data_IF_452016463409
#
_entry.id   IF_452016463409
#
_cell.length_a   1.000
_cell.length_b   1.000
_cell.length_c   1.000
_cell.angle_alpha   90.00
_cell.angle_beta   90.00
_cell.angle_gamma   90.00
#
_symmetry.space_group_name_H-M   'P 1'
#
loop_
_entity.id
_entity.type
_entity.pdbx_description
1 polymer ?
#
# COMPACT_ATOMS: atom_id res chain seq x y z
N UNK A 1 -4.83 12.42 -27.92
CA UNK A 1 -3.84 12.06 -27.02
C UNK A 1 -2.81 13.09 -26.97
N UNK A 2 -3.24 13.91 -26.27
CA UNK A 2 -1.97 15.25 -26.10
C UNK A 2 -2.25 15.49 -24.85
N UNK A 3 -2.23 15.17 -22.97
CA UNK A 3 -2.09 14.85 -22.07
C UNK A 3 -1.43 14.53 -21.68
N UNK A 4 -1.02 13.11 -22.27
CA UNK A 4 0.27 11.95 -21.47
C UNK A 4 1.44 13.11 -21.00
N UNK A 5 1.93 13.33 -21.88
CA UNK A 5 2.86 13.76 -21.86
C UNK A 5 3.48 14.51 -20.31
N UNK A 6 1.97 15.75 -20.33
CA UNK A 6 2.27 16.27 -19.02
C UNK A 6 2.30 15.83 -17.96
N UNK A 7 1.42 14.97 -17.80
CA UNK A 7 1.52 13.83 -16.67
C UNK A 7 2.94 13.04 -16.26
N UNK A 8 3.95 12.95 -17.22
CA UNK A 8 5.06 12.34 -17.39
C UNK A 8 6.17 13.20 -16.82
N UNK A 9 5.84 14.62 -17.15
CA UNK A 9 6.64 15.81 -16.49
C UNK A 9 6.56 16.25 -15.20
N UNK A 10 4.94 16.01 -14.56
CA UNK A 10 4.63 16.49 -13.65
C UNK A 10 5.63 15.03 -12.26
N UNK A 11 5.27 13.81 -13.07
CA UNK A 11 6.16 12.98 -11.91
C UNK A 11 7.61 12.83 -12.40
N UNK A 12 8.58 13.18 -13.05
CA UNK A 12 9.46 13.71 -13.40
C UNK A 12 10.14 14.70 -12.42
N UNK A 13 9.50 15.39 -12.47
CA UNK A 13 9.42 16.92 -10.89
C UNK A 13 9.47 16.43 -9.83
N UNK A 14 9.72 15.14 -9.06
CA UNK A 14 9.62 15.08 -8.15
C UNK A 14 11.34 14.92 -8.07
N UNK A 15 12.03 16.02 -7.59
CA UNK A 15 13.43 16.27 -7.37
C UNK A 15 13.86 14.62 -6.25
N UNK A 16 14.96 14.54 -6.18
CA UNK A 16 15.55 13.14 -5.88
C UNK A 16 15.79 13.95 -4.19
N UNK A 17 15.29 13.57 -3.62
CA UNK A 17 14.70 14.05 -1.95
C UNK A 17 15.77 12.99 -1.53
N UNK A 18 17.04 13.79 -1.23
CA UNK A 18 17.79 12.61 -0.06
C UNK A 18 17.52 12.69 1.50
N UNK A 19 17.26 11.92 1.91
CA UNK A 19 17.09 11.47 3.04
C UNK A 19 18.35 11.47 4.24
N UNK A 20 18.94 12.16 5.31
CA UNK A 20 19.09 11.77 6.18
C UNK A 20 18.68 11.29 7.52
N UNK A 21 19.45 10.26 8.13
CA UNK A 21 18.66 9.62 9.24
C UNK A 21 19.76 10.02 10.48
N UNK A 22 19.11 10.46 11.54
CA UNK A 22 19.40 11.07 12.87
C UNK A 22 19.04 9.67 13.66
N UNK A 23 20.15 9.06 14.53
CA UNK A 23 19.80 7.69 14.62
C UNK A 23 20.05 8.13 16.78
N UNK A 24 20.96 8.99 17.20
CA UNK A 24 20.84 9.13 18.49
C UNK A 24 21.27 10.80 18.62
N UNK A 25 20.89 11.34 19.99
CA UNK A 25 21.26 12.94 20.58
C UNK A 25 21.47 12.35 21.34
N UNK A 26 23.10 13.00 21.98
CA UNK A 26 23.38 12.90 23.11
C UNK A 26 23.96 14.28 23.28
N UNK A 27 24.42 14.55 25.15
CA UNK A 27 24.93 15.72 25.77
C UNK A 27 26.30 15.61 25.58
N UNK A 28 26.70 14.10 26.13
CA UNK A 28 28.31 13.69 26.18
C UNK A 28 28.84 13.35 25.22
N UNK A 29 30.25 13.54 25.06
CA UNK A 29 30.61 12.67 23.62
C UNK A 29 31.19 11.33 24.06
N UNK A 30 31.00 10.71 25.37
CA UNK A 30 31.20 9.85 25.63
C UNK A 30 30.60 8.61 25.29
N UNK A 31 29.10 9.00 25.63
CA UNK A 31 28.01 8.50 24.81
C UNK A 31 27.85 8.24 23.75
N UNK A 32 27.96 9.27 23.14
CA UNK A 32 27.40 9.63 21.49
C UNK A 32 28.80 8.45 21.00
N UNK A 33 30.15 7.97 21.57
CA UNK A 33 31.17 7.11 21.14
C UNK A 33 30.44 5.82 21.34
N UNK A 34 29.86 5.77 22.45
CA UNK A 34 29.71 4.52 22.80
C UNK A 34 28.11 3.89 21.77
N UNK A 35 27.29 5.05 21.29
CA UNK A 35 26.27 4.68 20.73
C UNK A 35 26.31 4.42 19.10
N UNK A 36 27.85 4.88 18.71
CA UNK A 36 28.61 4.66 17.37
C UNK A 36 28.91 3.35 17.59
N UNK A 37 29.89 3.09 18.67
CA UNK A 37 29.98 1.47 18.45
C UNK A 37 29.30 0.72 18.65
N UNK A 38 27.89 0.67 19.41
CA UNK A 38 27.13 -0.37 19.53
C UNK A 38 26.46 -0.36 17.62
N UNK A 39 26.11 0.78 17.05
CA UNK A 39 25.82 0.65 15.86
C UNK A 39 26.52 0.05 14.91
N UNK A 40 28.19 0.11 14.95
CA UNK A 40 28.88 -0.86 14.29
C UNK A 40 28.62 -2.06 14.56
N UNK A 41 28.73 -2.62 15.93
CA UNK A 41 28.40 -4.23 16.50
C UNK A 41 27.43 -4.49 15.68
N UNK A 42 25.96 -3.67 15.70
CA UNK A 42 24.70 -4.27 14.81
C UNK A 42 25.20 -4.28 13.23
N UNK A 43 25.77 -3.43 12.81
CA UNK A 43 26.21 -3.90 11.12
C UNK A 43 27.19 -4.77 10.76
N UNK A 44 28.18 -5.38 11.84
CA UNK A 44 28.77 -6.82 11.94
C UNK A 44 27.69 -8.01 12.34
N UNK A 45 27.05 -7.51 12.73
CA UNK A 45 26.08 -8.77 13.39
C UNK A 45 24.55 -9.28 12.41
N UNK A 46 24.31 -8.16 12.01
CA UNK A 46 23.43 -8.28 10.87
C UNK A 46 23.69 -8.19 9.07
N UNK A 47 24.05 -9.36 8.43
CA UNK A 47 24.57 -9.31 7.16
C UNK A 47 23.81 -8.68 6.65
N UNK A 48 22.46 -8.75 6.79
CA UNK A 48 21.64 -8.10 5.85
C UNK A 48 21.45 -6.83 5.87
N UNK A 49 21.75 -6.33 7.41
CA UNK A 49 22.32 -4.55 7.30
C UNK A 49 23.47 -4.11 6.50
N UNK A 50 24.27 -5.35 6.74
CA UNK A 50 25.47 -4.69 6.24
C UNK A 50 25.84 -4.86 4.83
N UNK A 51 24.72 -5.40 4.15
CA UNK A 51 24.83 -5.68 2.88
C UNK A 51 24.00 -4.19 2.09
N UNK A 52 22.59 -4.10 3.21
CA UNK A 52 22.04 -2.98 2.24
C UNK A 52 22.71 -1.32 3.16
N UNK A 53 23.84 -1.48 3.87
CA UNK A 53 24.36 -0.64 4.40
C UNK A 53 25.41 0.20 3.41
N UNK A 54 26.10 -1.00 2.46
CA UNK A 54 26.96 -0.87 1.87
C UNK A 54 26.62 -0.65 0.40
N UNK A 55 25.16 -1.38 0.17
CA UNK A 55 24.54 -0.45 -1.21
C UNK A 55 24.26 0.84 -1.24
N UNK A 56 23.82 0.91 -0.13
CA UNK A 56 23.71 2.55 -0.22
C UNK A 56 24.46 3.84 0.48
N UNK A 57 25.61 2.88 0.40
CA UNK A 57 26.68 3.88 0.89
C UNK A 57 26.62 4.75 2.35
N UNK A 58 26.11 3.82 3.23
CA UNK A 58 25.97 4.23 4.67
C UNK A 58 27.26 4.35 5.22
N UNK A 59 27.40 5.80 5.51
CA UNK A 59 28.20 5.97 6.91
C UNK A 59 27.80 6.48 8.02
N UNK A 60 28.10 6.31 9.52
CA UNK A 60 27.38 7.10 10.54
C UNK A 60 29.07 8.18 10.64
N UNK A 61 27.98 9.42 11.09
CA UNK A 61 28.94 10.47 11.60
C UNK A 61 28.36 11.50 12.37
N UNK A 62 29.52 11.52 13.10
CA UNK A 62 28.97 12.04 14.76
C UNK A 62 29.12 13.42 14.20
N UNK A 63 28.35 14.53 14.20
CA UNK A 63 28.43 15.62 14.55
C UNK A 63 27.78 16.38 15.96
N UNK A 64 28.86 17.59 15.96
CA UNK A 64 28.53 18.37 16.90
C UNK A 64 27.64 19.74 16.34
N UNK A 65 26.25 19.55 17.59
CA UNK A 65 25.74 20.78 16.68
C UNK A 65 25.22 21.60 18.49
N UNK A 66 25.50 22.51 18.52
CA UNK A 66 25.62 23.26 19.79
C UNK A 66 26.50 22.56 21.11
N UNK A 67 25.34 22.27 22.35
CA UNK A 67 25.89 21.56 23.28
C UNK A 67 25.63 19.96 23.26
N UNK A 68 25.01 19.52 22.25
CA UNK A 68 24.71 17.95 21.68
C UNK A 68 25.48 17.38 20.90
N UNK A 69 25.88 16.10 20.73
CA UNK A 69 25.97 15.32 19.32
C UNK A 69 25.04 14.46 18.89
N UNK A 70 25.31 14.27 17.74
CA UNK A 70 24.37 13.71 16.86
C UNK A 70 25.13 12.54 16.00
N UNK A 71 24.50 11.44 16.21
CA UNK A 71 24.79 10.28 15.70
C UNK A 71 23.93 10.49 14.39
N UNK A 72 24.48 11.14 13.34
CA UNK A 72 24.31 10.95 11.52
C UNK A 72 24.13 10.06 10.84
N UNK A 73 23.80 9.97 9.99
CA UNK A 73 23.76 8.77 8.61
C UNK A 73 24.27 9.34 7.31
N UNK A 74 24.98 9.68 6.48
CA UNK A 74 25.45 9.88 4.91
C UNK A 74 23.91 10.14 4.23
N UNK A 75 23.67 11.20 3.61
CA UNK A 75 22.38 11.13 2.61
C UNK A 75 22.30 10.44 1.82
N UNK A 76 20.83 9.55 2.09
CA UNK A 76 20.68 8.35 1.14
C UNK A 76 19.70 8.81 0.43
N UNK A 77 19.59 8.21 -0.86
CA UNK A 77 18.34 8.43 -1.78
C UNK A 77 17.37 8.28 -1.27
N UNK A 78 16.06 8.48 -1.29
CA UNK A 78 14.44 8.26 -0.77
C UNK A 78 14.36 7.38 -2.21
N UNK A 79 14.38 5.87 -1.24
CA UNK A 79 13.76 4.52 -1.83
C UNK A 79 13.96 3.59 -0.67
N UNK A 80 13.13 2.50 -1.15
CA UNK A 80 12.65 1.64 -0.46
C UNK A 80 13.72 0.88 0.22
N UNK A 81 14.85 0.47 0.13
CA UNK A 81 16.21 0.60 0.55
C UNK A 81 16.52 1.36 1.66
N UNK A 82 16.47 2.62 1.37
CA UNK A 82 16.96 3.32 3.05
C UNK A 82 15.58 3.25 3.60
N UNK A 83 13.94 3.17 3.12
CA UNK A 83 12.73 2.97 4.17
C UNK A 83 13.09 1.69 4.99
N UNK A 84 13.77 0.52 4.32
CA UNK A 84 13.89 -0.69 4.83
C UNK A 84 15.13 -0.76 6.38
N UNK A 85 16.41 -0.16 5.53
CA UNK A 85 17.66 0.57 6.34
C UNK A 85 16.97 1.00 8.08
N UNK A 86 15.81 2.01 7.94
CA UNK A 86 15.37 3.01 8.60
C UNK A 86 14.93 1.87 9.24
N UNK A 87 13.75 1.31 8.90
CA UNK A 87 13.16 0.58 9.92
C UNK A 87 13.79 -0.51 10.81
N UNK A 88 14.45 -1.29 9.94
CA UNK A 88 15.59 -2.11 10.62
C UNK A 88 16.95 -1.36 12.08
N UNK A 89 16.99 -0.07 11.37
CA UNK A 89 17.52 1.07 12.63
C UNK A 89 16.55 1.27 13.61
N UNK A 90 15.35 1.11 13.44
CA UNK A 90 14.09 2.12 14.07
C UNK A 90 14.28 1.08 15.62
N UNK A 91 14.51 -0.09 15.40
CA UNK A 91 14.07 -1.48 16.20
C UNK A 91 15.26 -1.47 17.40
N UNK A 92 16.59 -0.81 16.83
CA UNK A 92 18.04 -0.98 17.60
C UNK A 92 18.21 0.83 18.49
N UNK A 93 17.76 1.76 17.85
CA UNK A 93 17.49 3.17 17.72
C UNK A 93 16.23 3.69 18.04
N UNK A 94 15.03 3.29 19.13
CA UNK A 94 14.09 3.67 19.12
C UNK A 94 13.33 5.39 18.79
N UNK A 95 14.77 6.32 19.18
CA UNK A 95 14.50 8.06 18.80
C UNK A 95 14.80 8.34 17.71
N UNK A 96 15.30 7.52 16.39
CA UNK A 96 16.08 7.45 15.58
C UNK A 96 15.05 8.38 14.92
N UNK A 97 14.93 9.52 13.81
CA UNK A 97 14.27 10.55 13.20
C UNK A 97 14.93 10.17 11.37
N UNK A 98 14.10 10.32 10.46
CA UNK A 98 14.73 10.30 8.69
C UNK A 98 14.25 12.34 8.47
N UNK A 99 14.76 12.81 8.44
CA UNK A 99 14.83 14.01 8.02
C UNK A 99 15.09 14.27 6.55
N UNK A 100 14.32 14.41 5.90
CA UNK A 100 14.61 15.08 4.52
C UNK A 100 15.51 15.95 4.25
N UNK A 101 16.54 16.04 3.36
CA UNK A 101 17.39 16.86 2.85
C UNK A 101 16.32 18.11 1.60
N UNK A 102 16.36 18.67 2.08
CA UNK A 102 15.66 20.08 0.78
C UNK A 102 16.74 20.49 0.12
N UNK A 103 16.39 20.55 -1.54
CA UNK A 103 17.65 20.62 -2.15
C UNK A 103 18.27 22.14 -1.79
N UNK A 104 17.75 22.88 -0.85
CA UNK A 104 19.12 24.31 -0.72
C UNK A 104 19.71 23.63 0.67
N UNK A 105 20.85 23.63 0.38
CA UNK A 105 21.83 22.76 1.07
C UNK A 105 22.37 23.51 2.62
N UNK A 106 21.44 23.25 3.92
CA UNK A 106 21.67 23.62 5.08
C UNK A 106 20.76 22.80 5.85
N UNK A 107 21.37 22.38 6.81
CA UNK A 107 20.72 21.57 8.03
C UNK A 107 19.88 23.03 8.37
N UNK A 108 18.28 22.49 8.86
CA UNK A 108 18.24 22.93 9.90
C UNK A 108 19.07 22.93 11.21
N UNK A 109 19.88 24.12 11.64
CA UNK A 109 20.23 23.82 12.87
C UNK A 109 19.55 24.13 13.63
N UNK A 110 19.12 23.31 14.54
CA UNK A 110 18.03 23.60 15.68
C UNK A 110 17.88 22.38 16.41
N UNK A 111 18.50 22.03 17.67
CA UNK A 111 17.93 21.10 18.10
C UNK A 111 16.65 20.78 18.66
N UNK A 112 16.33 19.04 18.70
CA UNK A 112 15.02 19.29 19.25
C UNK A 112 14.76 19.83 20.50
N UNK A 113 14.12 20.87 20.82
CA UNK A 113 13.21 21.34 22.25
C UNK A 113 11.74 19.92 22.14
N UNK A 114 11.61 19.58 23.31
CA UNK A 114 10.45 18.82 23.62
C UNK A 114 9.60 20.22 23.73
N UNK A 115 8.23 19.62 23.81
CA UNK A 115 7.18 20.51 23.27
C UNK A 115 6.60 21.94 24.22
N UNK A 116 7.23 22.90 24.02
CA UNK A 116 6.27 23.80 23.96
C UNK A 116 4.98 23.59 23.16
N UNK A 117 4.16 24.19 23.79
CA UNK A 117 2.69 23.77 23.27
C UNK A 117 2.72 25.28 22.12
N UNK A 118 1.41 25.14 21.51
CA UNK A 118 1.70 25.57 20.06
C UNK A 118 1.21 27.13 20.24
N UNK A 119 2.50 28.01 19.64
CA UNK A 119 1.21 29.03 19.16
C UNK A 119 1.14 29.13 17.79
N UNK A 120 -0.05 29.17 17.57
CA UNK A 120 -0.39 28.51 15.89
C UNK A 120 -0.21 30.41 15.35
N UNK A 121 0.61 30.48 14.70
CA UNK A 121 1.17 31.47 13.70
C UNK A 121 0.74 30.59 12.70
N UNK A 122 -0.42 30.76 12.68
CA UNK A 122 -1.64 30.29 11.06
C UNK A 122 -1.04 30.83 9.86
N UNK A 123 0.19 30.22 9.37
CA UNK A 123 0.56 29.86 7.80
C UNK A 123 -0.78 30.10 6.78
N UNK A 124 -1.26 31.09 6.48
CA UNK A 124 -2.65 30.69 5.94
C UNK A 124 -2.53 29.05 4.52
N UNK A 125 -1.37 29.23 4.27
CA UNK A 125 -0.79 27.77 3.32
C UNK A 125 -1.08 26.49 3.87
N UNK A 126 -1.34 26.46 5.15
CA UNK A 126 -1.45 25.20 5.60
C UNK A 126 -3.05 24.95 6.43
N UNK A 127 -3.82 25.98 6.56
CA UNK A 127 -5.02 25.68 6.38
C UNK A 127 -5.79 25.50 4.70
N UNK A 128 -4.93 26.21 3.93
CA UNK A 128 -5.76 25.57 2.28
C UNK A 128 -5.58 24.70 2.25
N UNK A 129 -4.08 24.21 1.94
CA UNK A 129 -3.43 22.78 1.65
C UNK A 129 -4.10 21.40 2.58
N UNK A 130 -4.80 21.93 4.04
CA UNK A 130 -5.35 21.00 4.63
C UNK A 130 -7.59 20.72 3.73
N UNK A 131 -7.74 22.32 4.01
CA UNK A 131 -9.08 22.01 3.18
C UNK A 131 -8.89 21.29 1.72
N UNK A 132 -7.99 21.86 0.79
CA UNK A 132 -7.66 21.05 -0.43
C UNK A 132 -7.85 19.34 -0.47
N UNK A 133 -7.10 19.14 0.76
CA UNK A 133 -6.77 17.56 1.07
C UNK A 133 -8.36 17.13 1.64
N UNK A 134 -9.16 17.62 2.29
CA UNK A 134 -10.55 17.29 2.98
C UNK A 134 -11.38 17.38 1.56
N UNK A 135 -10.88 18.03 1.02
CA UNK A 135 -12.49 18.20 -0.98
C UNK A 135 -12.02 17.20 -1.32
N UNK A 136 -10.49 16.98 -1.60
CA UNK A 136 -10.15 15.38 -2.41
C UNK A 136 -10.54 14.52 -2.23
N UNK A 137 -10.52 13.80 -0.68
CA UNK A 137 -10.91 12.69 0.19
C UNK A 137 -12.29 12.80 -0.14
N UNK A 138 -13.10 13.94 -0.21
CA UNK A 138 -14.84 13.93 -0.41
C UNK A 138 -14.89 13.30 -1.76
N UNK A 139 -14.04 13.98 -3.00
CA UNK A 139 -14.47 13.51 -4.00
C UNK A 139 -14.00 12.36 -4.24
N UNK A 140 -13.17 11.84 -3.83
CA UNK A 140 -12.73 10.28 -3.91
C UNK A 140 -14.07 9.33 -3.65
N UNK A 141 -14.27 10.10 -2.06
CA UNK A 141 -15.53 8.87 -1.45
C UNK A 141 -16.60 8.95 -2.33
N UNK A 142 -17.12 10.08 -2.77
CA UNK A 142 -18.09 10.63 -4.01
C UNK A 142 -17.85 9.12 -5.29
N UNK A 143 -16.86 9.67 -6.32
CA UNK A 143 -16.53 9.03 -6.93
C UNK A 143 -16.58 7.14 -6.52
N UNK A 144 -15.84 7.04 -5.65
CA UNK A 144 -15.49 5.70 -5.48
C UNK A 144 -17.18 4.96 -4.85
N UNK A 145 -18.29 5.45 -4.12
CA UNK A 145 -19.72 5.35 -4.40
C UNK A 145 -20.34 5.33 -5.71
N UNK A 146 -20.09 6.12 -7.14
CA UNK A 146 -20.85 6.17 -7.86
C UNK A 146 -20.34 4.81 -9.24
N UNK A 147 -18.79 4.43 -8.87
CA UNK A 147 -18.00 3.51 -9.56
C UNK A 147 -18.91 2.36 -8.80
N UNK A 148 -19.27 1.41 -7.13
CA UNK A 148 -19.74 0.78 -6.78
C UNK A 148 -20.95 0.93 -6.91
N UNK A 149 -21.83 1.81 -7.19
CA UNK A 149 -23.19 1.76 -7.53
C UNK A 149 -23.40 1.26 -8.78
N UNK A 150 -22.41 1.52 -9.88
CA UNK A 150 -22.48 1.59 -11.88
C UNK A 150 -22.61 0.12 -11.49
N UNK A 151 -21.50 -0.61 -10.64
CA UNK A 151 -21.17 -2.13 -10.32
C UNK A 151 -22.36 -3.11 -10.22
N UNK A 152 -23.32 -2.79 -9.22
CA UNK A 152 -24.33 -3.04 -8.68
C UNK A 152 -25.22 -3.35 -9.36
N UNK A 153 -25.59 -2.06 -10.17
CA UNK A 153 -26.43 -2.29 -10.97
C UNK A 153 -25.95 -3.45 -12.57
N UNK A 154 -25.35 -3.13 -12.33
CA UNK A 154 -24.80 -4.28 -13.62
C UNK A 154 -24.68 -5.72 -13.11
N UNK A 155 -24.37 -5.54 -12.31
CA UNK A 155 -24.39 -7.14 -11.22
C UNK A 155 -25.73 -7.96 -11.05
N UNK A 156 -26.71 -7.06 -10.99
CA UNK A 156 -28.15 -6.52 -10.74
C UNK A 156 -29.06 -7.37 -12.17
N UNK A 157 -28.91 -6.65 -12.99
CA UNK A 157 -29.19 -6.73 -14.42
C UNK A 157 -28.67 -8.27 -15.02
N UNK A 158 -27.66 -8.61 -14.50
CA UNK A 158 -26.79 -10.54 -14.94
C UNK A 158 -27.50 -11.02 -14.19
N UNK A 159 -27.63 -10.71 -12.68
CA UNK A 159 -28.59 -11.45 -11.88
C UNK A 159 -30.29 -12.34 -12.47
N UNK A 160 -30.97 -11.05 -12.62
CA UNK A 160 -31.99 -10.55 -13.41
C UNK A 160 -32.22 -11.82 -14.72
N UNK A 161 -31.01 -11.80 -15.33
CA UNK A 161 -30.96 -12.71 -16.82
C UNK A 161 -30.72 -14.23 -16.19
N UNK A 162 -30.08 -14.19 -15.32
CA UNK A 162 -29.58 -15.69 -14.96
C UNK A 162 -30.78 -16.41 -14.37
N UNK A 163 -31.39 -15.78 -13.76
CA UNK A 163 -32.77 -15.96 -13.20
C UNK A 163 -33.85 -16.44 -14.14
N UNK A 164 -33.68 -16.24 -15.21
CA UNK A 164 -34.56 -16.14 -16.52
C UNK A 164 -34.31 -17.28 -17.55
N UNK A 165 -32.71 -17.15 -17.25
CA UNK A 165 -32.53 -18.61 -17.72
C UNK A 165 -32.85 -20.14 -17.05
N UNK A 166 -32.58 -19.74 -16.01
CA UNK A 166 -32.83 -21.23 -14.78
C UNK A 166 -34.20 -21.06 -15.18
N UNK A 167 -34.92 -20.41 -14.83
CA UNK A 167 -36.87 -20.74 -15.26
C UNK A 167 -36.79 -21.16 -16.70
N UNK A 168 -36.27 -20.92 -17.82
CA UNK A 168 -36.18 -21.22 -19.35
C UNK A 168 -35.76 -22.97 -18.99
N UNK A 169 -34.42 -23.04 -18.17
CA UNK A 169 -33.93 -24.48 -18.39
C UNK A 169 -34.67 -25.28 -17.52
N UNK A 170 -35.33 -25.09 -16.51
CA UNK A 170 -36.65 -25.70 -15.52
C UNK A 170 -37.59 -26.09 -16.81
N UNK A 171 -38.59 -25.44 -17.35
CA UNK A 171 -39.45 -25.69 -18.21
C UNK A 171 -38.58 -26.91 -19.25
N UNK A 172 -37.70 -26.37 -20.13
CA UNK A 172 -37.23 -27.51 -20.82
C UNK A 172 -37.06 -28.41 -20.15
N UNK A 173 -36.27 -28.75 -18.87
CA UNK A 173 -36.17 -29.66 -18.26
C UNK A 173 -37.35 -30.44 -18.06
N UNK A 174 -38.66 -30.20 -17.78
CA UNK A 174 -39.91 -30.71 -17.42
C UNK A 174 -40.28 -31.30 -18.67
N UNK A 175 -40.71 -30.61 -19.94
CA UNK A 175 -40.41 -30.74 -21.29
C UNK A 175 -39.71 -32.40 -21.38
N UNK A 176 -38.70 -31.92 -21.17
CA UNK A 176 -38.27 -33.27 -21.84
C UNK A 176 -38.12 -34.80 -20.62
N UNK A 177 -38.16 -33.99 -19.30
CA UNK A 177 -38.95 -35.38 -18.75
C UNK A 177 -40.22 -35.94 -18.94
N UNK A 178 -41.07 -35.39 -19.36
CA UNK A 178 -42.34 -35.68 -19.94
C UNK A 178 -42.55 -36.61 -21.05
N UNK A 179 -41.81 -35.72 -22.21
CA UNK A 179 -41.66 -36.82 -23.14
C UNK A 179 -40.82 -38.28 -22.69
N UNK A 180 -40.05 -37.68 -22.11
CA UNK A 180 -38.69 -39.65 -21.73
C UNK A 180 -40.00 -40.39 -21.25
N UNK A 181 -40.85 -39.84 -19.73
CA UNK A 181 -41.64 -40.36 -19.17
C UNK A 181 -43.00 -41.49 -20.38
N UNK A 182 -43.34 -40.63 -21.47
CA UNK A 182 -43.81 -40.92 -22.57
C UNK A 182 -43.32 -42.35 -23.46
N UNK A 183 -42.36 -41.96 -24.09
CA UNK A 183 -41.06 -42.69 -24.60
C UNK A 183 -41.34 -44.76 -23.11
N UNK A 184 -40.65 -43.68 -22.18
CA UNK A 184 -41.03 -45.30 -21.03
C UNK A 184 -42.14 -45.64 -21.06
N UNK A 185 -43.18 -45.52 -21.32
CA UNK A 185 -44.40 -45.58 -20.73
C UNK A 185 -44.81 -46.34 -22.53
N UNK A 186 -44.76 -46.10 -23.55
CA UNK A 186 -44.32 -46.51 -24.89
C UNK A 186 -43.65 -47.60 -24.82
N UNK A 187 -42.28 -47.56 -24.73
CA UNK A 187 -41.81 -48.97 -24.97
C UNK A 187 -41.59 -50.11 -23.89
N UNK A 188 -41.90 -49.91 -22.47
CA UNK A 188 -42.88 -50.66 -21.52
C UNK A 188 -44.18 -51.16 -22.25
N UNK A 189 -45.26 -50.66 -22.97
CA UNK A 189 -46.40 -51.40 -23.74
C UNK A 189 -45.94 -51.88 -24.44
N UNK A 190 -45.02 -51.62 -25.89
CA UNK A 190 -44.45 -52.51 -26.83
C UNK A 190 -44.01 -53.91 -26.21
N UNK A 191 -43.18 -53.69 -25.14
CA UNK A 191 -42.42 -54.74 -24.43
C UNK A 191 -43.37 -55.86 -23.66
N UNK A 192 -45.03 -55.46 -23.17
CA UNK A 192 -45.22 -55.73 -22.93
C UNK A 192 -46.89 -56.66 -23.56
N UNK A 193 -46.58 -56.16 -24.86
CA UNK A 193 -47.84 -56.46 -25.96
C UNK A 193 -46.95 -57.72 -27.33
N UNK A 194 -45.77 -57.75 -27.06
CA UNK A 194 -44.53 -58.39 -27.87
C UNK A 194 -44.35 -59.31 -26.33
N UNK A 195 -44.12 -59.47 -25.57
CA UNK A 195 -44.32 -60.40 -24.80
C UNK A 195 -45.41 -61.40 -24.48
N UNK A 196 -46.71 -60.73 -24.73
CA UNK A 196 -47.69 -60.97 -24.87
C UNK A 196 -48.00 -62.13 -25.82
N UNK A 197 -48.14 -61.68 -26.91
CA UNK A 197 -47.65 -62.21 -28.50
C UNK A 197 -46.57 -63.45 -28.51
N UNK A 198 -46.03 -63.51 -27.76
CA UNK A 198 -44.79 -64.46 -28.02
C UNK A 198 -45.40 -65.84 -26.70
N UNK A 199 -46.51 -65.47 -26.16
CA UNK A 199 -46.60 -66.63 -25.63
C UNK A 199 -48.02 -67.42 -25.53
N UNK A 200 -48.90 -66.84 -26.82
CA UNK A 200 -49.73 -67.55 -27.47
C UNK A 200 -49.05 -68.50 -29.16
#
# INVERSE_FOLDING_TARGET
MKYFWLIWILIAGFAHAEIRLVLDVRNDPGEIEQSRLRLQQLLGQDTSLAELSKRLGFRSVVRREGKSYLLTSTPLPENEAAAALYWKLRTAFPGSVAVPLSPTGSLPSGVPSLPTTPNPEKTPSQEWMLWIALFAMAVTGVLGLFFTSRQVNRLQERHSRIKRQQEEIEKRVHELFSRLGEEIYQLGRDVTDQTHRLKE
#
